data_IF_564361296414
#
_entry.id   IF_564361296414
#
_cell.length_a   1.000
_cell.length_b   1.000
_cell.length_c   1.000
_cell.angle_alpha   90.00
_cell.angle_beta   90.00
_cell.angle_gamma   90.00
#
_symmetry.space_group_name_H-M   'P 1'
#
loop_
_entity.id
_entity.type
_entity.pdbx_description
1 polymer ?
#
# COMPACT_ATOMS: atom_id res chain seq x y z
N UNK A 1 29.02 2.63 19.78
CA UNK A 1 29.67 4.55 19.48
C UNK A 1 27.94 4.85 19.31
N UNK A 2 28.38 6.26 19.42
CA UNK A 2 26.76 7.08 19.55
C UNK A 2 25.88 7.39 18.44
N UNK A 3 24.76 7.03 18.53
CA UNK A 3 23.67 6.97 18.26
C UNK A 3 22.86 8.79 17.39
N UNK A 4 23.32 9.18 17.74
CA UNK A 4 22.68 10.62 17.80
C UNK A 4 22.74 11.49 17.15
N UNK A 5 23.78 11.62 15.63
CA UNK A 5 23.86 12.41 14.64
C UNK A 5 23.06 11.83 13.23
N UNK A 6 22.46 11.11 12.93
CA UNK A 6 22.28 10.42 11.73
C UNK A 6 20.53 10.60 11.68
N UNK A 7 19.97 10.04 12.74
CA UNK A 7 18.10 10.91 12.45
C UNK A 7 18.10 11.91 12.88
N UNK A 8 19.13 13.04 13.01
CA UNK A 8 19.44 14.01 13.36
C UNK A 8 19.25 15.76 12.39
N UNK A 9 19.44 14.94 11.51
CA UNK A 9 18.43 16.26 10.19
C UNK A 9 17.09 16.58 10.28
N UNK A 10 16.14 15.82 11.05
CA UNK A 10 14.47 16.01 11.15
C UNK A 10 14.02 15.85 10.21
N UNK A 11 15.01 15.84 8.70
CA UNK A 11 14.31 15.30 7.44
C UNK A 11 14.25 16.82 6.71
N UNK A 12 14.48 18.10 6.66
CA UNK A 12 15.39 18.59 7.92
C UNK A 12 14.02 19.76 8.99
N UNK A 13 13.05 19.16 8.57
CA UNK A 13 11.92 19.17 9.49
C UNK A 13 10.81 18.95 8.78
N UNK A 14 10.77 17.83 7.90
CA UNK A 14 9.85 17.03 7.15
C UNK A 14 9.47 17.58 6.39
N UNK A 15 9.30 18.08 4.80
CA UNK A 15 10.78 18.05 4.41
C UNK A 15 11.52 19.68 5.43
N UNK A 16 11.11 20.78 5.26
CA UNK A 16 10.97 21.74 6.08
C UNK A 16 9.26 21.99 6.41
N UNK A 17 8.94 20.68 7.16
CA UNK A 17 7.38 20.20 7.22
C UNK A 17 6.95 21.07 5.70
N UNK A 18 6.90 19.56 4.57
CA UNK A 18 6.38 20.62 3.19
C UNK A 18 6.98 21.89 2.93
N UNK A 19 8.19 22.67 3.52
CA UNK A 19 8.19 24.37 3.09
C UNK A 19 7.11 24.94 3.41
N UNK A 20 6.64 25.11 4.41
CA UNK A 20 6.22 26.61 4.22
C UNK A 20 5.45 27.61 3.28
N UNK A 21 4.27 27.52 3.46
CA UNK A 21 3.81 29.03 2.67
C UNK A 21 4.60 30.43 3.36
N UNK A 22 4.98 31.16 2.78
CA UNK A 22 5.79 32.55 3.43
C UNK A 22 5.59 33.18 4.51
N UNK A 23 6.13 33.10 6.10
CA UNK A 23 5.99 33.51 6.96
C UNK A 23 6.11 33.27 8.47
N UNK A 24 5.85 31.60 8.69
CA UNK A 24 5.75 31.00 10.03
C UNK A 24 7.18 30.74 10.72
N UNK A 25 7.71 30.60 11.73
CA UNK A 25 8.76 30.27 12.38
C UNK A 25 8.96 28.76 13.21
N UNK A 26 9.62 28.09 13.36
CA UNK A 26 9.32 26.41 14.12
C UNK A 26 9.94 27.03 15.56
N UNK A 27 8.49 26.73 16.21
CA UNK A 27 8.78 26.97 17.31
C UNK A 27 8.26 25.11 17.55
N UNK A 28 9.42 24.65 18.78
CA UNK A 28 9.36 23.11 19.28
C UNK A 28 8.09 22.85 19.96
N UNK A 29 6.86 23.45 19.99
CA UNK A 29 6.20 23.23 20.91
C UNK A 29 5.63 21.82 21.58
N UNK A 30 4.86 21.21 21.86
CA UNK A 30 4.70 20.11 22.57
C UNK A 30 2.75 19.64 22.42
N UNK A 31 2.37 19.35 20.73
CA UNK A 31 1.53 19.75 20.72
C UNK A 31 0.58 18.74 20.88
N UNK A 32 0.11 18.53 21.78
CA UNK A 32 -0.97 17.91 22.19
C UNK A 32 -2.40 18.27 21.21
N UNK A 33 -2.52 17.21 20.68
CA UNK A 33 -3.98 17.09 19.87
C UNK A 33 -3.42 16.96 18.36
N UNK A 34 -2.29 16.37 18.22
CA UNK A 34 -2.34 15.29 16.80
C UNK A 34 -3.25 14.19 16.79
N UNK A 35 -3.91 13.65 15.76
CA UNK A 35 -4.78 13.14 15.53
C UNK A 35 -4.30 11.40 15.25
N UNK A 36 -4.16 11.04 15.99
CA UNK A 36 -3.03 9.71 16.41
C UNK A 36 -1.77 9.77 15.91
N UNK A 37 -0.58 8.93 16.26
CA UNK A 37 0.72 8.85 16.14
C UNK A 37 1.42 8.37 15.49
N UNK A 38 1.14 8.79 14.31
CA UNK A 38 2.02 8.93 12.88
C UNK A 38 1.99 9.91 12.12
N UNK A 39 3.18 10.16 11.30
CA UNK A 39 3.95 10.92 10.57
C UNK A 39 2.37 11.29 9.25
N UNK A 40 2.53 11.68 8.55
CA UNK A 40 1.28 12.22 7.34
C UNK A 40 2.30 10.93 6.47
N UNK A 41 1.26 10.12 5.88
CA UNK A 41 1.75 9.44 4.97
C UNK A 41 2.27 9.72 3.56
N UNK A 42 3.50 9.55 2.67
CA UNK A 42 3.81 9.94 1.41
C UNK A 42 3.57 8.36 0.84
N UNK A 43 3.35 9.38 -0.71
CA UNK A 43 2.39 8.32 -1.69
C UNK A 43 3.82 8.53 -3.06
N UNK A 44 4.34 7.71 -3.98
CA UNK A 44 4.80 8.17 -4.73
C UNK A 44 4.65 6.44 -5.64
N UNK A 45 3.96 6.97 -7.14
CA UNK A 45 4.08 6.40 -7.84
C UNK A 45 4.55 6.49 -9.62
N UNK A 46 4.71 5.64 -10.10
CA UNK A 46 5.34 5.85 -11.51
C UNK A 46 4.91 4.50 -12.37
N UNK A 47 4.34 4.99 -13.16
CA UNK A 47 4.04 3.47 -14.43
C UNK A 47 5.14 3.25 -14.99
N UNK A 48 4.79 2.09 -15.52
CA UNK A 48 5.58 0.90 -16.56
C UNK A 48 6.48 2.08 -17.35
N UNK A 49 8.02 1.82 -17.90
CA UNK A 49 8.28 2.60 -18.97
C UNK A 49 7.86 2.42 -20.29
N UNK A 50 7.40 3.91 -20.75
CA UNK A 50 6.60 3.96 -21.92
C UNK A 50 5.38 4.56 -21.66
N UNK A 51 4.29 3.91 -20.24
CA UNK A 51 3.05 4.35 -20.34
C UNK A 51 3.00 5.97 -19.66
N UNK A 52 1.59 6.44 -20.24
CA UNK A 52 1.42 7.56 -19.10
C UNK A 52 0.70 7.28 -17.84
N UNK A 53 0.66 8.47 -17.49
CA UNK A 53 0.14 8.20 -15.76
C UNK A 53 -1.25 7.80 -15.62
N UNK A 54 -2.22 7.87 -17.03
CA UNK A 54 -3.65 7.38 -16.93
C UNK A 54 -3.63 5.85 -17.06
N UNK A 55 -2.40 5.22 -17.77
CA UNK A 55 -2.10 3.61 -18.52
C UNK A 55 -1.74 3.13 -17.14
N UNK A 56 -1.41 3.67 -15.99
CA UNK A 56 -1.18 2.95 -14.42
C UNK A 56 -2.11 2.01 -13.97
N UNK A 57 -2.17 1.05 -14.03
CA UNK A 57 -3.18 -0.04 -13.51
C UNK A 57 -2.73 -0.15 -12.04
N UNK A 58 -1.90 0.00 -11.43
CA UNK A 58 -1.72 0.62 -10.06
C UNK A 58 -2.49 1.30 -9.50
N UNK A 59 -2.57 1.27 -8.22
CA UNK A 59 -3.17 2.27 -7.67
C UNK A 59 -3.41 2.06 -5.39
N UNK A 60 -3.05 3.03 -5.08
CA UNK A 60 -3.10 3.43 -3.77
C UNK A 60 -3.86 4.67 -3.22
N UNK A 61 -4.17 4.17 -1.78
CA UNK A 61 -5.46 4.79 -1.01
C UNK A 61 -4.89 5.23 0.71
N UNK A 62 -4.94 5.88 1.21
CA UNK A 62 -4.32 6.85 2.40
C UNK A 62 -6.43 7.30 3.28
N UNK A 63 -6.12 6.92 4.46
CA UNK A 63 -7.13 8.05 5.26
C UNK A 63 -6.81 8.04 6.40
N UNK A 64 -6.79 9.03 7.00
CA UNK A 64 -6.03 9.15 8.31
C UNK A 64 -6.60 10.46 8.51
N UNK A 65 -6.85 10.96 9.77
CA UNK A 65 -7.52 9.88 10.94
C UNK A 65 -8.94 9.25 10.59
N UNK A 66 -8.81 8.45 10.12
CA UNK A 66 -10.32 8.05 10.46
C UNK A 66 -11.23 7.90 12.18
N UNK A 67 -12.20 8.68 11.58
CA UNK A 67 -12.88 8.66 13.24
C UNK A 67 -14.00 7.12 13.29
N UNK A 68 -13.60 6.20 14.15
CA UNK A 68 -14.45 5.01 14.36
C UNK A 68 -15.37 5.13 15.27
N UNK A 69 -16.74 5.08 15.45
CA UNK A 69 -17.82 5.52 16.28
C UNK A 69 -18.10 6.48 17.04
N UNK A 70 -18.75 6.85 18.10
CA UNK A 70 -18.71 7.71 18.72
C UNK A 70 -17.74 7.61 20.18
N UNK A 71 -16.74 6.93 20.29
CA UNK A 71 -15.76 6.93 21.18
C UNK A 71 -14.64 7.60 20.73
N UNK A 72 -14.82 8.23 19.75
CA UNK A 72 -13.48 9.02 19.33
C UNK A 72 -11.56 8.21 18.54
N UNK A 73 -12.46 6.77 18.09
CA UNK A 73 -11.32 5.84 18.69
C UNK A 73 -10.54 6.13 16.61
N UNK A 74 -9.55 6.83 16.96
CA UNK A 74 -8.64 7.05 15.54
C UNK A 74 -8.00 5.76 14.96
N UNK A 75 -7.87 5.82 13.64
CA UNK A 75 -7.03 4.59 12.81
C UNK A 75 -6.19 5.42 11.22
N UNK A 76 -5.54 5.03 11.29
CA UNK A 76 -5.40 4.86 10.11
C UNK A 76 -5.35 4.11 8.87
N UNK A 77 -5.99 4.08 7.78
CA UNK A 77 -6.30 3.09 7.01
C UNK A 77 -5.44 3.29 5.38
N UNK A 78 -5.04 2.07 4.74
CA UNK A 78 -3.97 2.11 3.91
C UNK A 78 -4.34 0.85 2.76
N UNK A 79 -4.20 0.99 1.71
CA UNK A 79 -4.76 0.22 0.41
C UNK A 79 -3.84 0.51 -0.78
N UNK A 80 -2.65 -0.56 -1.32
CA UNK A 80 -2.32 -0.80 -2.48
C UNK A 80 -3.43 -1.83 -3.32
N UNK A 81 -3.55 -1.53 -4.48
CA UNK A 81 -3.77 -2.79 -5.32
C UNK A 81 -3.06 -2.48 -6.69
N UNK A 82 -2.27 -3.67 -7.43
CA UNK A 82 -2.17 -3.57 -8.56
C UNK A 82 -3.20 -4.74 -9.83
N UNK A 83 -3.60 -3.87 -11.03
CA UNK A 83 -4.18 -4.35 -11.41
C UNK A 83 -3.80 -5.38 -12.95
N UNK A 84 -4.21 -6.55 -12.79
CA UNK A 84 -2.98 -7.54 -13.74
C UNK A 84 -3.58 -7.24 -15.39
N UNK A 85 -2.46 -6.65 -16.23
CA UNK A 85 -2.61 -6.01 -17.53
C UNK A 85 -3.09 -7.45 -18.36
N UNK A 86 -2.76 -8.49 -18.40
CA UNK A 86 -3.59 -9.70 -18.72
C UNK A 86 -5.57 -9.51 -18.66
N UNK A 87 -5.86 -8.60 -17.33
CA UNK A 87 -7.56 -8.23 -17.43
C UNK A 87 -7.88 -7.30 -18.49
N UNK A 88 -9.24 -7.13 -18.45
CA UNK A 88 -10.06 -5.76 -19.00
C UNK A 88 -10.17 -4.75 -17.74
N UNK A 89 -10.03 -3.54 -17.91
CA UNK A 89 -10.59 -2.76 -16.72
C UNK A 89 -9.86 -3.13 -15.34
N UNK A 90 -8.88 -3.42 -15.46
CA UNK A 90 -7.77 -3.66 -14.29
C UNK A 90 -7.50 -2.80 -13.64
N UNK A 91 -6.82 -1.66 -13.89
CA UNK A 91 -6.93 0.09 -13.12
C UNK A 91 -8.22 0.40 -12.79
N UNK A 92 -9.09 0.37 -13.34
CA UNK A 92 -11.09 0.81 -13.03
C UNK A 92 -10.96 0.16 -11.52
N UNK A 93 -10.78 -1.46 -11.86
CA UNK A 93 -11.10 -2.63 -10.22
C UNK A 93 -9.78 -2.40 -9.54
N UNK A 94 -9.00 -2.29 -9.51
CA UNK A 94 -7.56 -1.81 -8.92
C UNK A 94 -7.95 -0.17 -7.58
N UNK A 95 -8.63 0.94 -8.31
CA UNK A 95 -8.76 2.04 -7.92
C UNK A 95 -10.36 1.78 -7.07
N UNK A 96 -10.57 0.49 -7.59
CA UNK A 96 -12.36 0.61 -6.63
C UNK A 96 -11.49 -0.07 -5.52
N UNK A 97 -11.40 -1.24 -5.46
CA UNK A 97 -10.45 -2.07 -4.22
C UNK A 97 -9.73 -1.18 -3.17
N UNK A 98 -8.77 -0.51 -3.51
CA UNK A 98 -8.16 0.55 -2.89
C UNK A 98 -8.76 1.60 -2.20
N UNK A 99 -10.05 1.99 -2.82
CA UNK A 99 -10.70 2.88 -1.88
C UNK A 99 -11.87 2.52 -0.95
N UNK A 100 -12.26 1.15 -1.44
CA UNK A 100 -13.12 0.40 -0.51
C UNK A 100 -12.72 -0.25 0.44
N UNK A 101 -11.50 -0.14 0.45
CA UNK A 101 -10.80 -0.73 1.60
C UNK A 101 -10.73 0.18 2.46
N UNK A 102 -10.53 0.97 2.37
CA UNK A 102 -9.86 2.83 3.06
C UNK A 102 -11.71 3.66 3.93
N UNK A 103 -12.22 3.31 3.08
CA UNK A 103 -13.72 3.75 3.37
C UNK A 103 -14.65 2.74 4.26
N UNK A 104 -14.51 1.36 3.74
CA UNK A 104 -15.13 0.16 4.25
C UNK A 104 -14.69 -1.06 4.52
N UNK A 105 -13.69 -1.18 5.26
CA UNK A 105 -12.45 -2.10 5.68
C UNK A 105 -13.53 -3.38 6.16
N UNK A 106 -12.77 -4.81 5.70
CA UNK A 106 -13.65 -5.52 6.29
C UNK A 106 -13.15 -6.11 7.82
N UNK A 107 -13.79 -6.67 8.30
CA UNK A 107 -13.62 -7.02 9.69
C UNK A 107 -12.50 -8.33 9.43
N UNK A 108 -11.58 -7.69 9.59
CA UNK A 108 -10.25 -8.69 9.80
C UNK A 108 -10.09 -9.42 11.45
N UNK A 109 -10.50 -9.36 12.03
CA UNK A 109 -10.81 -9.91 13.74
C UNK A 109 -11.44 -11.05 13.87
N UNK A 110 -12.62 -11.26 12.99
CA UNK A 110 -13.39 -12.37 12.98
C UNK A 110 -12.63 -14.22 12.35
N UNK A 111 -11.97 -13.60 11.66
CA UNK A 111 -10.90 -14.63 10.90
C UNK A 111 -12.46 -15.22 9.98
N UNK A 112 -13.87 -14.83 9.85
CA UNK A 112 -14.53 -15.63 9.17
C UNK A 112 -14.59 -15.28 7.56
N UNK A 113 -14.50 -16.11 6.81
CA UNK A 113 -14.00 -15.77 4.96
C UNK A 113 -15.54 -15.16 4.46
N UNK A 114 -16.56 -14.94 5.37
CA UNK A 114 -18.02 -14.90 4.68
C UNK A 114 -17.91 -13.11 4.53
N UNK A 115 -17.02 -12.72 5.64
CA UNK A 115 -16.99 -11.07 5.41
C UNK A 115 -16.29 -10.34 4.63
N UNK A 116 -15.25 -11.11 3.95
CA UNK A 116 -14.82 -10.56 2.82
C UNK A 116 -15.41 -10.79 1.39
N UNK A 117 -15.51 -11.86 1.44
CA UNK A 117 -17.02 -12.08 0.12
C UNK A 117 -18.21 -10.91 0.39
N UNK A 118 -18.75 -10.73 1.31
CA UNK A 118 -19.76 -9.56 1.42
C UNK A 118 -19.61 -8.77 1.67
N UNK A 119 -17.76 -8.17 1.38
CA UNK A 119 -17.67 -6.80 1.37
C UNK A 119 -17.18 -6.62 0.12
N UNK A 120 -16.91 -7.79 -0.75
CA UNK A 120 -16.26 -7.59 -1.78
C UNK A 120 -17.46 -7.38 -2.80
N UNK A 121 -18.60 -8.19 -2.58
CA UNK A 121 -19.90 -7.88 -3.66
C UNK A 121 -20.36 -6.54 -3.83
N UNK A 122 -20.59 -5.30 -3.33
CA UNK A 122 -21.01 -4.24 -3.64
C UNK A 122 -19.27 -3.27 -4.70
N UNK A 123 -18.34 -3.39 -4.13
CA UNK A 123 -17.01 -3.45 -5.15
C UNK A 123 -17.43 -4.09 -6.26
N UNK A 124 -17.64 -5.09 -6.67
CA UNK A 124 -17.90 -6.20 -8.17
C UNK A 124 -18.76 -5.14 -8.81
N UNK A 125 -20.18 -4.66 -7.96
CA UNK A 125 -21.46 -4.23 -8.84
C UNK A 125 -20.89 -3.15 -8.90
N UNK A 126 -19.85 -2.04 -8.50
CA UNK A 126 -19.29 -0.93 -8.65
C UNK A 126 -18.65 -0.72 -9.96
N UNK A 127 -18.01 -2.18 -10.42
CA UNK A 127 -16.81 -1.98 -11.54
C UNK A 127 -17.91 -2.38 -12.30
N UNK A 128 -18.65 -3.65 -12.45
CA UNK A 128 -19.59 -3.77 -13.59
C UNK A 128 -20.77 -2.67 -14.12
N UNK A 129 -21.23 -1.68 -12.74
CA UNK A 129 -22.01 -0.37 -13.17
C UNK A 129 -20.97 0.67 -13.95
N UNK A 130 -19.58 0.89 -13.82
CA UNK A 130 -18.92 1.34 -14.83
C UNK A 130 -18.32 0.97 -15.95
N UNK A 131 -18.43 -0.63 -16.56
CA UNK A 131 -18.31 -1.26 -17.49
C UNK A 131 -19.50 -0.23 -19.00
N UNK A 132 -18.45 0.22 -19.63
CA UNK A 132 -19.58 0.90 -20.95
C UNK A 132 -19.87 -0.61 -21.70
N UNK A 133 -20.39 -1.53 -21.08
CA UNK A 133 -20.71 -2.70 -21.87
C UNK A 133 -21.45 -2.44 -23.65
N UNK A 134 -22.46 -1.68 -23.45
CA UNK A 134 -22.86 -1.41 -24.79
C UNK A 134 -22.28 -0.42 -26.07
N UNK A 135 -20.94 -0.21 -25.66
CA UNK A 135 -19.87 0.05 -26.07
C UNK A 135 -18.19 -0.55 -26.35
N UNK A 136 -18.48 -1.71 -25.64
CA UNK A 136 -16.99 -2.86 -25.80
C UNK A 136 -17.00 -3.62 -27.08
N UNK A 137 -15.76 -3.86 -28.14
CA UNK A 137 -15.77 -3.90 -29.50
C UNK A 137 -15.94 -5.45 -29.50
N UNK A 138 -16.31 -6.33 -30.19
CA UNK A 138 -17.10 -7.42 -29.77
C UNK A 138 -15.01 -8.37 -29.31
N UNK A 139 -14.46 -8.39 -30.00
CA UNK A 139 -13.14 -8.94 -29.91
C UNK A 139 -12.86 -8.64 -28.57
N UNK A 140 -12.94 -7.76 -27.30
CA UNK A 140 -12.48 -7.90 -25.78
C UNK A 140 -14.11 -7.84 -25.21
N UNK A 141 -15.19 -8.31 -25.82
CA UNK A 141 -16.78 -8.34 -24.84
C UNK A 141 -16.26 -9.94 -24.19
N UNK A 142 -15.28 -10.76 -24.50
CA UNK A 142 -15.34 -12.00 -23.52
C UNK A 142 -14.03 -11.31 -23.23
N UNK A 143 -13.03 -10.88 -22.68
CA UNK A 143 -11.88 -10.55 -22.11
C UNK A 143 -12.50 -9.85 -20.89
N UNK A 144 -13.92 -8.74 -21.38
CA UNK A 144 -14.50 -8.07 -20.06
C UNK A 144 -15.42 -8.99 -19.26
N UNK A 145 -16.47 -9.46 -20.05
CA UNK A 145 -16.89 -10.85 -19.26
C UNK A 145 -16.42 -11.56 -17.84
N UNK A 146 -14.67 -11.80 -18.64
CA UNK A 146 -13.85 -12.79 -17.46
C UNK A 146 -14.05 -12.12 -16.18
N UNK A 147 -14.22 -10.72 -16.62
CA UNK A 147 -13.74 -9.64 -15.07
C UNK A 147 -12.42 -9.45 -15.46
N UNK A 148 -12.28 -8.05 -14.85
CA UNK A 148 -10.74 -7.50 -14.32
C UNK A 148 -10.10 -8.22 -12.81
N UNK A 149 -8.90 -8.20 -12.49
CA UNK A 149 -8.50 -9.16 -11.98
C UNK A 149 -7.22 -8.30 -11.21
N UNK A 150 -7.15 -8.23 -10.51
CA UNK A 150 -6.48 -7.42 -9.20
C UNK A 150 -5.53 -8.18 -7.92
N UNK A 151 -4.41 -7.57 -7.34
CA UNK A 151 -3.95 -7.76 -5.82
C UNK A 151 -4.75 -6.68 -5.10
N UNK A 152 -4.82 -7.22 -4.03
CA UNK A 152 -4.84 -5.77 -2.48
C UNK A 152 -4.24 -6.49 -1.32
N UNK A 153 -3.49 -5.40 -1.37
CA UNK A 153 -2.77 -5.12 0.40
C UNK A 153 -3.37 -3.97 0.92
N UNK A 154 -3.87 -4.44 1.86
CA UNK A 154 -5.10 -3.46 2.93
C UNK A 154 -4.28 -3.88 4.24
N UNK A 155 -4.06 -2.12 4.83
CA UNK A 155 -3.06 -2.01 6.30
C UNK A 155 -4.71 -1.37 6.85
N UNK A 156 -4.55 -1.73 8.26
CA UNK A 156 -5.60 -0.67 9.21
C UNK A 156 -4.00 -0.67 10.33
N UNK A 157 -4.05 0.51 11.02
CA UNK A 157 -3.44 0.96 12.28
C UNK A 157 -4.47 1.50 13.34
N UNK A 158 -4.61 1.14 14.32
CA UNK A 158 -5.61 1.63 15.19
C UNK A 158 -5.07 1.35 16.70
N UNK A 159 -5.88 2.08 17.27
CA UNK A 159 -5.07 1.79 18.89
C UNK A 159 -6.80 1.42 19.37
N UNK A 160 -6.74 0.24 20.16
CA UNK A 160 -7.84 -0.86 20.91
C UNK A 160 -8.71 0.11 21.76
N UNK A 161 -8.31 0.93 22.53
CA UNK A 161 -8.92 1.98 23.32
C UNK A 161 -8.51 3.05 23.59
N UNK A 162 -9.05 4.18 23.76
CA UNK A 162 -8.34 5.66 23.67
C UNK A 162 -6.97 5.98 24.21
N UNK A 163 -7.29 4.82 25.87
CA UNK A 163 -6.27 5.13 26.94
C UNK A 163 -5.31 4.27 26.71
N UNK A 164 -5.44 3.39 25.67
CA UNK A 164 -3.77 2.61 25.21
C UNK A 164 -2.89 3.23 24.58
N UNK A 165 -1.37 3.24 25.17
CA UNK A 165 -0.35 3.78 24.33
C UNK A 165 -0.09 2.86 23.15
N UNK A 166 -0.71 2.00 23.41
CA UNK A 166 -0.09 0.88 22.09
C UNK A 166 -0.59 1.00 20.76
N UNK A 167 -0.09 1.15 19.51
CA UNK A 167 -0.66 0.74 18.33
C UNK A 167 -0.89 -0.36 18.03
N UNK A 168 -2.06 -1.10 17.18
CA UNK A 168 -2.06 -2.45 16.74
C UNK A 168 -2.40 -2.16 15.52
N UNK A 169 -1.96 -3.11 14.53
CA UNK A 169 -2.16 -3.38 12.96
C UNK A 169 -2.80 -4.57 12.66
N UNK A 170 -3.50 -4.71 11.10
CA UNK A 170 -3.75 -5.73 10.78
C UNK A 170 -4.08 -5.61 9.75
N UNK A 171 -3.36 -6.78 9.02
CA UNK A 171 -3.06 -6.44 7.06
C UNK A 171 -3.81 -7.59 6.62
N UNK A 172 -3.96 -7.56 5.41
CA UNK A 172 -4.98 -8.20 4.82
C UNK A 172 -3.90 -8.14 3.36
N UNK A 173 -3.27 -9.21 2.16
CA UNK A 173 -3.05 -9.74 1.23
C UNK A 173 -3.89 -10.82 0.53
N UNK A 174 -4.14 -10.79 -0.95
CA UNK A 174 -4.28 -10.95 -1.93
C UNK A 174 -3.24 -10.24 -3.07
N UNK A 175 -2.06 -11.62 -3.28
CA UNK A 175 -0.76 -11.39 -4.35
C UNK A 175 -0.03 -11.18 -3.56
N UNK A 176 0.75 -10.34 -4.22
CA UNK A 176 2.22 -10.45 -3.93
C UNK A 176 2.77 -8.45 -3.85
N UNK A 177 1.76 -7.61 -3.73
CA UNK A 177 2.27 -6.13 -3.19
C UNK A 177 2.65 -6.67 -1.77
N UNK A 178 3.38 -6.03 -1.30
CA UNK A 178 4.10 -6.53 0.11
C UNK A 178 3.91 -5.05 1.03
N UNK A 179 3.87 -5.74 2.37
CA UNK A 179 3.96 -4.81 3.61
C UNK A 179 5.06 -4.72 4.10
N UNK A 180 6.22 -4.00 4.22
CA UNK A 180 7.14 -4.04 4.99
C UNK A 180 7.02 -3.29 6.38
N UNK A 181 8.04 -3.59 7.57
CA UNK A 181 8.17 -2.73 8.87
C UNK A 181 9.52 -2.68 9.32
N UNK A 182 10.48 -2.02 9.13
CA UNK A 182 11.87 -1.61 9.61
C UNK A 182 11.24 -1.24 11.14
N UNK A 183 11.96 -2.08 12.01
CA UNK A 183 11.77 -1.39 13.44
C UNK A 183 13.70 -1.61 14.02
N UNK A 184 14.01 -0.30 14.22
CA UNK A 184 15.95 0.18 15.18
C UNK A 184 16.48 -0.26 13.85
N UNK A 185 16.25 -0.14 12.84
CA UNK A 185 17.18 -0.71 11.30
C UNK A 185 17.42 -1.78 11.22
N UNK A 186 16.24 -2.93 11.23
CA UNK A 186 16.47 -3.82 10.87
C UNK A 186 14.64 -4.17 10.35
N UNK A 187 14.82 -4.86 9.40
CA UNK A 187 13.38 -5.42 8.95
C UNK A 187 12.82 -6.61 9.37
N UNK A 188 12.14 -6.25 10.28
CA UNK A 188 11.08 -6.55 11.45
C UNK A 188 9.81 -7.46 11.06
N UNK A 189 9.26 -6.92 9.49
CA UNK A 189 8.12 -7.81 8.89
C UNK A 189 8.49 -7.81 7.49
N UNK A 190 8.14 -8.79 6.86
CA UNK A 190 7.92 -8.64 5.33
C UNK A 190 6.53 -9.30 5.29
N UNK A 191 5.42 -9.36 4.34
CA UNK A 191 4.34 -10.26 4.40
C UNK A 191 3.47 -9.34 3.10
N UNK A 192 2.51 -10.28 1.98
CA UNK A 192 2.81 -11.43 2.48
C UNK A 192 4.04 -12.24 1.93
N UNK A 193 4.93 -11.89 0.99
CA UNK A 193 5.93 -12.25 0.55
C UNK A 193 7.63 -12.06 2.00
N UNK A 194 8.62 -12.88 1.92
CA UNK A 194 9.93 -12.59 2.32
C UNK A 194 11.21 -13.03 2.11
N UNK A 195 10.49 -13.59 0.79
CA UNK A 195 11.46 -14.36 -0.20
C UNK A 195 11.48 -13.46 -1.60
N UNK A 196 12.92 -12.98 -2.50
CA UNK A 196 12.00 -12.66 -3.98
C UNK A 196 11.88 -13.68 -4.81
N UNK A 197 12.13 -14.72 -4.55
CA UNK A 197 12.18 -16.36 -4.76
C UNK A 197 10.60 -16.62 -5.19
N UNK A 198 9.92 -15.82 -4.64
CA UNK A 198 8.08 -16.36 -4.25
C UNK A 198 7.86 -15.37 -5.37
N UNK A 199 8.13 -14.33 -5.62
CA UNK A 199 7.71 -13.52 -7.22
C UNK A 199 7.31 -14.85 -8.18
N UNK A 200 6.12 -14.45 -9.07
CA UNK A 200 5.89 -15.27 -10.49
C UNK A 200 4.79 -14.42 -11.30
N UNK A 201 4.78 -15.07 -12.38
CA UNK A 201 3.73 -14.11 -13.48
C UNK A 201 2.04 -15.11 -12.43
N UNK A 202 1.83 -15.92 -11.51
CA UNK A 202 0.37 -15.90 -11.52
C UNK A 202 0.22 -15.72 -9.83
N UNK A 203 0.15 -14.30 -9.45
CA UNK A 203 -0.10 -14.19 -7.98
C UNK A 203 -1.87 -14.44 -7.48
N UNK A 204 -2.10 -14.45 -6.40
CA UNK A 204 -3.46 -14.83 -6.11
C UNK A 204 -4.13 -13.44 -6.23
N UNK A 205 -5.05 -13.86 -6.87
CA UNK A 205 -5.89 -11.54 -7.62
C UNK A 205 -7.22 -12.44 -7.18
N UNK A 206 -7.97 -10.99 -6.82
CA UNK A 206 -9.39 -10.63 -6.97
C UNK A 206 -10.26 -10.70 -7.82
N UNK A 207 -11.00 -10.84 -8.17
CA UNK A 207 -11.84 -10.74 -9.98
C UNK A 207 -13.01 -10.19 -9.68
N UNK A 208 -13.37 -9.41 -10.61
CA UNK A 208 -14.40 -8.24 -10.70
C UNK A 208 -15.49 -8.83 -10.88
N UNK A 209 -15.40 -9.85 -11.53
CA UNK A 209 -16.41 -10.98 -11.78
C UNK A 209 -17.09 -12.03 -10.52
N UNK A 210 -17.58 -12.25 -9.87
CA UNK A 210 -18.07 -13.13 -8.58
C UNK A 210 -17.89 -14.75 -9.24
N UNK A 211 -18.27 -15.19 -10.23
CA UNK A 211 -18.09 -16.41 -10.76
C UNK A 211 -16.76 -16.81 -10.84
N UNK A 212 -15.48 -16.27 -11.01
CA UNK A 212 -14.06 -16.26 -11.37
C UNK A 212 -13.37 -16.26 -10.32
N UNK A 213 -13.87 -15.29 -9.24
CA UNK A 213 -12.80 -15.43 -7.99
C UNK A 213 -12.42 -16.53 -7.05
N UNK A 214 -12.34 -17.38 -8.56
CA UNK A 214 -11.06 -18.84 -7.11
C UNK A 214 -10.09 -18.38 -6.31
N UNK A 215 -9.82 -17.60 -5.83
CA UNK A 215 -8.54 -17.02 -4.76
C UNK A 215 -9.35 -17.15 -3.32
N UNK A 216 -10.50 -17.81 -3.27
CA UNK A 216 -11.19 -17.83 -2.02
C UNK A 216 -11.09 -19.16 -1.12
N UNK A 217 -10.96 -19.80 -0.47
CA UNK A 217 -10.20 -19.28 0.74
C UNK A 217 -8.51 -18.73 0.46
N UNK A 218 -7.98 -19.85 -0.35
CA UNK A 218 -6.29 -20.01 -0.44
C UNK A 218 -5.52 -18.75 -0.47
N UNK A 219 -5.65 -17.62 -1.11
CA UNK A 219 -5.43 -16.72 -1.65
C UNK A 219 -5.30 -15.44 -0.80
N UNK A 220 -6.03 -15.65 0.46
CA UNK A 220 -6.26 -14.58 1.45
C UNK A 220 -5.34 -14.63 2.12
N UNK A 221 -4.15 -13.64 2.24
CA UNK A 221 -3.76 -13.70 3.97
C UNK A 221 -3.39 -12.65 5.00
N UNK A 222 -3.59 -13.00 6.08
CA UNK A 222 -3.57 -11.91 7.22
C UNK A 222 -2.61 -12.10 7.94
N UNK A 223 -2.58 -10.69 8.20
CA UNK A 223 -1.44 -10.96 10.05
C UNK A 223 -1.88 -9.89 10.27
N UNK A 224 -1.55 -9.52 12.08
CA UNK A 224 -2.09 -8.84 13.39
C UNK A 224 -0.87 -8.54 14.27
N UNK A 225 -1.03 -7.29 14.62
CA UNK A 225 0.53 -6.93 15.16
C UNK A 225 0.46 -6.19 16.28
N UNK A 226 1.59 -5.17 16.57
CA UNK A 226 1.84 -4.05 17.14
C UNK A 226 3.25 -3.16 16.92
N UNK A 227 2.54 -1.44 16.60
CA UNK A 227 4.04 -0.72 16.47
C UNK A 227 4.69 -0.21 17.58
N UNK A 228 5.96 -0.30 17.32
CA UNK A 228 6.80 0.35 18.42
C UNK A 228 6.74 1.93 17.90
N UNK A 229 7.43 3.11 18.85
CA UNK A 229 7.92 4.01 18.41
C UNK A 229 8.61 4.59 17.41
N UNK A 230 8.58 5.28 16.32
CA UNK A 230 9.80 4.96 14.94
C UNK A 230 9.63 4.60 14.15
N UNK A 231 8.92 3.12 14.48
CA UNK A 231 8.67 1.85 13.16
C UNK A 231 8.76 3.06 12.07
N UNK A 232 8.69 2.35 11.14
CA UNK A 232 8.78 2.61 9.29
C UNK A 232 7.73 1.91 8.98
N UNK A 233 6.69 2.25 8.33
CA UNK A 233 5.89 1.05 7.47
C UNK A 233 5.84 1.92 6.04
N UNK A 234 6.13 0.63 5.25
CA UNK A 234 6.11 0.32 4.00
C UNK A 234 5.01 -0.20 3.20
N UNK A 235 4.66 -0.01 1.95
CA UNK A 235 4.02 -0.83 1.14
C UNK A 235 4.19 -0.70 -0.36
N UNK A 236 3.91 -1.70 -0.83
CA UNK A 236 5.00 -1.44 -2.13
C UNK A 236 4.41 -2.75 -3.39
N UNK A 237 4.27 -2.42 -4.32
CA UNK A 237 4.03 -3.25 -5.67
C UNK A 237 5.45 -4.09 -6.10
N UNK A 238 4.75 -4.81 -6.78
CA UNK A 238 5.79 -6.05 -7.41
C UNK A 238 6.82 -5.95 -7.44
N UNK A 239 7.06 -4.87 -8.49
CA UNK A 239 8.61 -4.70 -9.14
C UNK A 239 8.88 -3.85 -7.71
N UNK A 240 8.63 -3.30 -6.84
CA UNK A 240 9.44 -2.39 -5.82
C UNK A 240 9.54 -3.47 -4.50
N UNK A 241 9.19 -4.38 -4.44
CA UNK A 241 8.85 -5.35 -3.30
C UNK A 241 9.69 -6.58 -3.72
N UNK A 242 10.05 -7.09 -4.91
CA UNK A 242 10.85 -8.07 -5.43
C UNK A 242 12.37 -7.38 -5.30
N UNK A 243 12.65 -5.62 -6.04
CA UNK A 243 13.54 -4.91 -5.70
C UNK A 243 13.68 -4.65 -4.54
N UNK A 244 13.27 -4.81 -3.23
CA UNK A 244 13.39 -4.46 -1.80
C UNK A 244 14.01 -6.17 -1.29
N UNK A 245 12.98 -7.03 -1.54
CA UNK A 245 13.42 -8.29 -1.05
C UNK A 245 14.76 -9.10 -1.70
N UNK A 246 14.92 -8.61 -3.04
CA UNK A 246 16.34 -8.83 -3.29
C UNK A 246 17.74 -8.12 -3.18
N UNK A 247 17.54 -6.94 -2.66
CA UNK A 247 18.53 -6.22 -2.29
C UNK A 247 18.57 -6.57 -0.66
N UNK A 248 17.41 -6.94 0.33
CA UNK A 248 17.88 -7.26 1.67
C UNK A 248 18.34 -8.99 1.69
N UNK A 249 17.77 -9.73 0.79
CA UNK A 249 18.83 -10.87 0.86
C UNK A 249 20.12 -10.99 -0.07
N UNK A 250 20.74 -9.54 -0.27
CA UNK A 250 22.29 -9.79 -0.37
C UNK A 250 22.88 -9.04 0.61
N UNK A 251 22.10 -8.83 1.43
CA UNK A 251 22.62 -8.02 2.83
C UNK A 251 22.40 -6.41 3.13
N UNK A 252 21.98 -6.35 1.89
CA UNK A 252 21.57 -4.62 1.88
C UNK A 252 20.61 -3.65 2.71
N UNK A 253 20.61 -2.71 2.99
CA UNK A 253 19.25 -1.65 3.59
C UNK A 253 18.34 -1.46 2.84
N UNK A 254 17.31 -1.80 1.99
CA UNK A 254 16.73 -1.08 0.88
C UNK A 254 16.10 0.01 1.49
N UNK A 255 15.74 -0.11 2.67
CA UNK A 255 15.00 1.20 3.34
C UNK A 255 15.69 2.36 3.49
N UNK A 256 16.73 2.25 3.72
CA UNK A 256 18.12 3.68 3.57
C UNK A 256 18.37 4.26 2.38
N UNK A 257 17.84 3.53 1.16
CA UNK A 257 17.84 3.82 0.05
C UNK A 257 16.33 4.83 -0.24
N UNK A 258 15.29 4.08 0.00
CA UNK A 258 14.15 4.44 0.10
C UNK A 258 13.41 5.68 0.71
N UNK A 259 14.14 5.69 2.35
CA UNK A 259 13.77 7.13 3.07
C UNK A 259 14.47 8.67 2.72
N UNK A 260 15.72 7.84 2.34
CA UNK A 260 16.49 8.93 1.02
C UNK A 260 16.33 9.53 0.25
N UNK A 261 15.09 8.90 -0.88
CA UNK A 261 14.80 9.72 -2.37
C UNK A 261 14.16 10.59 -1.59
N UNK A 262 14.16 11.95 -2.23
CA UNK A 262 13.55 12.44 -2.46
C UNK A 262 12.03 12.53 -3.47
N UNK A 263 10.91 13.27 -3.18
CA UNK A 263 9.64 12.70 -4.35
C UNK A 263 10.04 12.92 -5.83
N UNK A 264 11.18 14.19 -5.88
CA UNK A 264 11.20 14.70 -7.33
C UNK A 264 12.17 13.66 -7.75
N UNK A 265 12.86 12.68 -7.19
CA UNK A 265 13.84 11.86 -7.99
C UNK A 265 13.53 10.42 -7.76
N UNK A 266 12.05 10.62 -7.82
CA UNK A 266 11.38 8.98 -7.95
C UNK A 266 11.59 8.07 -8.91
N UNK A 267 10.73 8.53 -9.67
CA UNK A 267 10.66 8.46 -11.63
C UNK A 267 12.02 8.06 -11.99
N UNK A 268 12.82 8.35 -11.50
CA UNK A 268 14.34 8.84 -12.53
C UNK A 268 15.07 7.96 -11.82
N UNK A 269 15.24 7.88 -10.36
CA UNK A 269 15.57 6.40 -9.54
C UNK A 269 14.93 5.36 -10.42
N UNK A 270 13.86 5.40 -10.52
CA UNK A 270 12.92 3.91 -10.91
C UNK A 270 13.12 3.93 -12.19
N UNK A 271 12.94 4.46 -13.09
CA UNK A 271 13.46 4.38 -14.01
C UNK A 271 15.25 3.89 -14.43
N UNK A 272 15.99 4.02 -13.23
CA UNK A 272 17.55 3.90 -13.15
C UNK A 272 17.63 2.16 -12.88
N UNK A 273 16.60 1.86 -12.04
CA UNK A 273 16.47 0.80 -11.77
C UNK A 273 16.07 -0.49 -12.72
N UNK A 274 14.85 -0.41 -13.61
CA UNK A 274 14.70 -0.59 -14.43
C UNK A 274 15.36 -0.79 -15.79
N UNK A 275 16.56 0.22 -15.98
CA UNK A 275 17.62 0.30 -17.21
C UNK A 275 18.35 -0.84 -16.60
N UNK A 276 19.16 -0.65 -14.85
CA UNK A 276 19.68 -1.55 -14.99
C UNK A 276 19.52 -3.25 -14.85
N UNK A 277 18.57 -3.57 -14.68
CA UNK A 277 17.56 -4.54 -14.84
C UNK A 277 17.51 -5.22 -13.37
N UNK A 278 17.91 -4.64 -12.18
CA UNK A 278 17.50 -4.25 -11.26
C UNK A 278 15.90 -4.72 -10.28
N UNK A 279 15.16 -3.78 -11.21
CA UNK A 279 14.13 -3.82 -11.46
C UNK A 279 13.09 -4.05 -12.18
N UNK A 280 11.55 -4.76 -12.83
CA UNK A 280 11.14 -5.24 -13.09
C UNK A 280 9.90 -4.09 -14.09
N UNK A 281 10.43 -4.02 -15.47
CA UNK A 281 9.31 -3.06 -16.20
C UNK A 281 8.09 -3.18 -15.87
N UNK A 282 7.14 -2.77 -15.05
CA UNK A 282 6.24 -2.94 -14.33
C UNK A 282 5.56 -1.49 -14.07
N UNK A 283 4.77 -1.50 -13.50
CA UNK A 283 3.99 -0.08 -12.80
C UNK A 283 4.93 -0.51 -11.56
N UNK A 284 4.94 0.91 -10.84
CA UNK A 284 5.70 0.68 -9.12
C UNK A 284 5.67 2.04 -8.34
N UNK A 285 4.56 1.22 -6.99
CA UNK A 285 3.88 2.00 -6.12
C UNK A 285 4.61 1.73 -4.66
N UNK A 286 5.29 3.48 -4.14
CA UNK A 286 5.58 2.88 -2.54
C UNK A 286 4.64 4.47 -1.99
N UNK A 287 4.25 3.69 -0.57
CA UNK A 287 3.12 3.92 0.44
C UNK A 287 3.75 4.30 1.63
N UNK A 288 4.81 5.01 2.04
CA UNK A 288 5.63 5.36 3.23
C UNK A 288 4.97 6.12 4.54
N UNK A 289 5.19 5.31 5.72
CA UNK A 289 4.87 6.70 7.50
C UNK A 289 5.85 6.01 8.21
N UNK A 290 5.85 6.67 9.19
CA UNK A 290 6.31 6.43 10.40
C UNK A 290 5.79 6.53 11.60
N UNK A 291 5.67 5.69 12.89
CA UNK A 291 5.08 6.02 13.99
C UNK A 291 6.22 7.15 14.52
N UNK A 292 4.66 7.93 15.61
CA UNK A 292 5.65 9.13 16.11
C UNK A 292 5.17 8.77 17.54
#
# INVERSE_FOLDING_TARGET
>A
MPVDLFLTQIWKLWCDFWKLAPGASPALTCTRGLPMDLFPPLRLITPKFGNRPDECEDDCRVVYPVRLGRDEKKAARFALADGATESAFSRDWAQILARDFVERTPDLVSDEMGDLKAWLAPSQESWDRLIPWSRIPWHGEAKTRAGALATLLGLTIRRKLVSSPVLHWSALAVGDSCLFMVRRDELFLSFPLDDAAQFGNTPALLCSNPTNNGVFPEGVQLAKGTCELGDVIMLASDALAGWFLTQHSAGEKPWHTLLNLEPAQWESWVNTQRQAGSMRNDDTTLVVTRIR
#
